data_IF_047391991377
#
_entry.id   IF_047391991377
#
_cell.length_a   1.000
_cell.length_b   1.000
_cell.length_c   1.000
_cell.angle_alpha   90.00
_cell.angle_beta   90.00
_cell.angle_gamma   90.00
#
_symmetry.space_group_name_H-M   'P 1'
#
loop_
_entity.id
_entity.type
_entity.pdbx_description
1 polymer ?
#
# COMPACT_ATOMS: atom_id res chain seq x y z
N UNK A 1 35.62 9.12 -14.20
CA UNK A 1 35.15 7.78 -13.56
C UNK A 1 33.64 8.69 -12.59
N UNK A 2 32.86 9.03 -13.47
CA UNK A 2 31.38 8.78 -12.62
C UNK A 2 30.66 7.91 -12.12
N UNK A 3 30.20 7.68 -10.95
CA UNK A 3 29.85 6.47 -10.79
C UNK A 3 28.36 6.51 -10.81
N UNK A 4 28.34 5.30 -11.18
CA UNK A 4 26.41 4.54 -11.67
C UNK A 4 25.85 5.56 -10.38
N UNK A 5 24.75 5.96 -11.11
CA UNK A 5 23.44 6.73 -10.56
C UNK A 5 22.64 5.51 -11.07
N UNK A 6 23.12 4.35 -9.86
CA UNK A 6 22.34 3.41 -9.57
C UNK A 6 20.77 3.36 -9.51
N UNK A 7 19.61 3.33 -10.56
CA UNK A 7 18.14 3.18 -10.91
C UNK A 7 17.81 2.14 -9.44
N UNK A 8 17.82 2.67 -8.25
CA UNK A 8 17.06 1.86 -7.38
C UNK A 8 15.56 2.26 -7.00
N UNK A 9 14.72 1.20 -8.06
CA UNK A 9 13.54 0.93 -7.68
C UNK A 9 12.66 1.46 -6.33
N UNK A 10 11.74 1.56 -6.58
CA UNK A 10 11.05 2.15 -5.21
C UNK A 10 10.48 0.61 -4.45
N UNK A 11 10.27 1.12 -3.38
CA UNK A 11 10.46 -0.20 -2.64
C UNK A 11 9.26 -1.07 -2.83
N UNK A 12 8.00 -0.64 -2.76
CA UNK A 12 6.84 -0.54 -3.62
C UNK A 12 6.53 -0.54 -4.55
N UNK A 13 6.87 -1.87 -5.63
CA UNK A 13 6.89 -1.60 -6.98
C UNK A 13 5.09 -1.33 -8.16
N UNK A 14 4.64 -2.20 -7.72
CA UNK A 14 3.23 -1.98 -7.93
C UNK A 14 1.76 -2.19 -7.22
N UNK A 15 1.04 -1.60 -7.01
CA UNK A 15 -0.30 -1.46 -6.95
C UNK A 15 -1.45 -1.51 -7.64
N UNK A 16 -2.43 -2.54 -7.10
CA UNK A 16 -3.58 -2.41 -8.10
C UNK A 16 -4.34 -2.42 -7.18
N UNK A 17 -6.12 -1.99 -8.02
CA UNK A 17 -7.55 -2.15 -7.51
C UNK A 17 -8.11 -3.17 -8.54
N UNK A 18 -8.31 -4.01 -7.80
CA UNK A 18 -9.52 -5.36 -8.65
C UNK A 18 -11.02 -4.54 -8.18
N UNK A 19 -11.41 -4.93 -9.38
CA UNK A 19 -13.21 -4.67 -9.21
C UNK A 19 -13.75 -5.67 -8.57
N UNK A 20 -13.28 -6.93 -8.30
CA UNK A 20 -13.70 -8.28 -7.96
C UNK A 20 -12.38 -9.09 -6.93
N UNK A 21 -13.21 -9.72 -5.60
CA UNK A 21 -11.72 -10.71 -5.27
C UNK A 21 -11.65 -11.43 -6.12
N UNK A 22 -12.04 -12.06 -7.38
CA UNK A 22 -11.41 -13.40 -7.92
C UNK A 22 -10.39 -12.60 -8.73
N UNK A 23 -10.65 -11.91 -9.29
CA UNK A 23 -9.91 -10.79 -10.40
C UNK A 23 -8.54 -10.56 -9.78
N UNK A 24 -8.34 -9.64 -8.67
CA UNK A 24 -7.94 -9.45 -7.30
C UNK A 24 -6.85 -10.44 -6.46
N UNK A 25 -7.36 -11.68 -6.72
CA UNK A 25 -6.11 -12.72 -5.95
C UNK A 25 -5.84 -13.43 -7.14
N UNK A 26 -6.44 -13.61 -8.14
CA UNK A 26 -5.10 -13.95 -9.48
C UNK A 26 -3.90 -13.46 -9.85
N UNK A 27 -4.15 -11.79 -9.86
CA UNK A 27 -3.55 -10.61 -10.08
C UNK A 27 -1.90 -10.80 -8.72
N UNK A 28 -2.64 -11.08 -7.97
CA UNK A 28 -1.64 -11.72 -6.53
C UNK A 28 -0.78 -12.58 -6.77
N UNK A 29 -1.77 -13.91 -7.08
CA UNK A 29 -1.22 -15.09 -7.07
C UNK A 29 0.05 -14.92 -8.24
N UNK A 30 -0.36 -14.26 -9.31
CA UNK A 30 1.12 -14.28 -10.61
C UNK A 30 1.97 -13.60 -9.95
N UNK A 31 1.92 -12.97 -9.53
CA UNK A 31 3.03 -11.48 -8.84
C UNK A 31 3.77 -12.57 -7.93
N UNK A 32 3.21 -12.99 -7.16
CA UNK A 32 3.81 -13.89 -6.20
C UNK A 32 4.21 -15.24 -6.64
N UNK A 33 4.09 -15.60 -7.37
CA UNK A 33 4.59 -16.75 -8.11
C UNK A 33 6.01 -16.00 -9.37
N UNK A 34 5.82 -14.79 -9.56
CA UNK A 34 6.88 -14.38 -10.69
C UNK A 34 7.90 -13.74 -9.34
N UNK A 35 7.54 -14.14 -7.74
CA UNK A 35 8.78 -14.22 -7.13
C UNK A 35 8.90 -12.13 -6.46
N UNK A 36 7.67 -12.27 -6.80
CA UNK A 36 7.23 -10.41 -6.14
C UNK A 36 6.44 -11.07 -4.57
N UNK A 37 6.86 -10.58 -3.48
CA UNK A 37 6.69 -10.07 -2.16
C UNK A 37 5.12 -9.55 -2.53
N UNK A 38 4.12 -10.15 -2.47
CA UNK A 38 2.42 -9.32 -2.41
C UNK A 38 1.29 -9.56 -1.43
N UNK A 39 0.59 -8.73 -1.06
CA UNK A 39 -0.40 -8.75 -0.37
C UNK A 39 -1.48 -8.40 -1.09
N UNK A 40 -3.01 -8.66 -0.72
CA UNK A 40 -4.42 -8.67 -1.17
C UNK A 40 -4.80 -8.15 0.06
N UNK A 41 -5.58 -6.77 -0.01
CA UNK A 41 -6.25 -6.34 1.21
C UNK A 41 -7.66 -5.64 0.74
N UNK A 42 -8.76 -5.69 1.47
CA UNK A 42 -10.19 -5.60 1.18
C UNK A 42 -9.97 -4.08 1.56
N UNK A 43 -9.47 -2.98 1.78
CA UNK A 43 -9.83 -2.37 1.87
C UNK A 43 -8.30 -1.35 1.62
N UNK A 44 -7.92 0.12 1.50
CA UNK A 44 -6.67 0.63 1.24
C UNK A 44 -6.29 0.29 3.23
N UNK A 45 -4.84 -0.54 3.03
CA UNK A 45 -3.99 -0.90 4.05
C UNK A 45 -3.80 0.53 4.81
N UNK A 46 -3.72 0.63 6.19
CA UNK A 46 -3.10 1.40 7.21
C UNK A 46 -1.52 1.03 7.74
N UNK A 47 -0.60 2.27 8.12
CA UNK A 47 0.58 1.72 7.91
C UNK A 47 0.89 0.94 8.56
N UNK A 48 -0.01 0.66 10.29
CA UNK A 48 0.54 -0.31 10.82
C UNK A 48 0.18 -1.82 10.61
N UNK A 49 -0.60 -1.56 9.65
CA UNK A 49 -0.92 -3.23 8.65
C UNK A 49 0.18 -3.37 7.75
N UNK A 50 0.63 -2.24 7.03
CA UNK A 50 1.94 -2.05 6.00
C UNK A 50 3.57 -2.75 6.96
N UNK A 51 3.22 -2.52 8.15
CA UNK A 51 4.51 -2.68 8.73
C UNK A 51 4.44 -3.91 9.61
N UNK A 52 3.91 -4.72 9.14
CA UNK A 52 3.47 -6.93 9.76
C UNK A 52 3.96 -6.96 8.10
N UNK A 53 4.16 -6.72 7.44
CA UNK A 53 4.89 -7.34 6.12
C UNK A 53 6.23 -6.61 5.88
N UNK A 54 7.50 -6.52 6.46
CA UNK A 54 8.54 -5.84 5.66
C UNK A 54 9.13 -6.67 4.70
N UNK A 55 9.23 -5.66 3.70
CA UNK A 55 9.55 -6.54 2.35
C UNK A 55 8.50 -6.49 1.28
N UNK A 56 7.04 -6.31 1.62
CA UNK A 56 6.29 -5.87 0.69
C UNK A 56 6.75 -5.25 -0.90
N UNK A 57 6.58 -5.67 -1.91
CA UNK A 57 6.84 -5.09 -3.16
C UNK A 57 5.61 -4.95 -4.04
N UNK A 58 4.69 -5.77 -3.82
CA UNK A 58 2.86 -5.26 -4.36
C UNK A 58 1.98 -5.48 -3.56
N UNK A 59 1.28 -4.56 -3.47
CA UNK A 59 -0.06 -4.76 -2.64
C UNK A 59 -1.51 -4.38 -4.11
N UNK A 60 -2.50 -5.25 -3.68
CA UNK A 60 -3.77 -5.23 -3.95
C UNK A 60 -4.97 -4.82 -3.11
N UNK A 61 -5.89 -3.58 -3.63
CA UNK A 61 -7.05 -3.61 -3.09
C UNK A 61 -7.87 -4.53 -3.47
N UNK A 62 -8.99 -5.60 -3.53
CA UNK A 62 -9.98 -6.11 -3.91
C UNK A 62 -11.28 -5.60 -3.37
N UNK A 63 -11.85 -5.25 -4.39
CA UNK A 63 -13.69 -4.19 -4.20
C UNK A 63 -14.74 -5.26 -4.77
N UNK A 64 -15.74 -4.51 -4.55
CA UNK A 64 -17.26 -4.98 -5.11
C UNK A 64 -17.49 -3.91 -6.71
N UNK A 65 -16.21 -3.31 -7.12
CA UNK A 65 -16.81 -2.07 -8.06
C UNK A 65 -17.36 -2.76 -9.28
N UNK A 66 -16.98 -4.35 -9.59
CA UNK A 66 -17.61 -4.76 -10.70
C UNK A 66 -19.56 -4.14 -10.74
N UNK A 67 -19.98 -4.15 -9.06
CA UNK A 67 -21.89 -4.46 -9.35
C UNK A 67 -21.51 -2.47 -8.85
N UNK A 68 -20.88 -1.95 -9.04
CA UNK A 68 -21.39 -0.43 -8.45
C UNK A 68 -22.12 0.16 -9.78
N UNK A 69 -22.71 1.39 -9.61
CA UNK A 69 -23.09 2.54 -10.60
C UNK A 69 -22.01 3.18 -10.98
N UNK A 70 -22.05 4.20 -12.24
CA UNK A 70 -21.21 4.65 -12.80
C UNK A 70 -20.92 5.81 -11.47
N UNK A 71 -22.07 6.50 -11.10
CA UNK A 71 -21.83 7.47 -10.47
C UNK A 71 -21.28 7.21 -9.01
N UNK A 72 -21.34 6.23 -8.19
CA UNK A 72 -21.02 5.22 -6.99
C UNK A 72 -19.27 5.20 -7.76
N UNK A 73 -19.13 4.84 -8.84
CA UNK A 73 -17.60 4.67 -9.10
C UNK A 73 -16.84 5.81 -9.50
N UNK A 74 -17.58 7.05 -9.72
CA UNK A 74 -17.25 8.26 -10.01
C UNK A 74 -16.76 8.84 -8.44
N UNK A 75 -17.65 8.63 -6.97
CA UNK A 75 -17.51 9.25 -5.76
C UNK A 75 -16.33 8.00 -5.65
N UNK A 76 -15.92 6.54 -5.66
CA UNK A 76 -15.79 6.19 -4.78
C UNK A 76 -14.00 6.07 -5.28
N UNK A 77 -14.00 5.79 -6.59
CA UNK A 77 -12.11 5.06 -6.81
C UNK A 77 -11.69 6.43 -6.97
N UNK A 78 -11.60 7.32 -7.41
CA UNK A 78 -10.70 8.37 -7.15
C UNK A 78 -10.24 8.39 -5.84
N UNK A 79 -10.74 8.39 -3.98
CA UNK A 79 -10.48 8.18 -3.03
C UNK A 79 -9.39 6.50 -2.96
N UNK A 80 -9.84 5.65 -3.63
CA UNK A 80 -9.28 4.31 -3.84
C UNK A 80 -8.15 4.68 -4.42
N UNK A 81 -8.35 5.02 -5.36
CA UNK A 81 -7.15 5.20 -6.19
C UNK A 81 -5.87 6.08 -5.90
N UNK A 82 -6.03 7.08 -4.73
CA UNK A 82 -5.30 8.22 -4.76
C UNK A 82 -4.37 8.08 -3.33
N UNK A 83 -5.24 6.81 -2.41
CA UNK A 83 -4.38 6.13 -1.33
C UNK A 83 -2.95 5.77 -1.57
N UNK A 84 -1.81 6.38 -1.38
CA UNK A 84 -0.57 5.61 -1.11
C UNK A 84 -0.25 5.80 0.19
N UNK A 85 -0.94 5.26 1.37
CA UNK A 85 -0.01 5.14 2.23
C UNK A 85 0.61 5.19 2.21
N UNK A 86 2.29 6.33 3.01
CA UNK A 86 3.03 6.52 3.15
C UNK A 86 4.24 5.10 3.62
N UNK A 87 4.30 4.45 2.83
CA UNK A 87 5.87 3.52 2.79
C UNK A 87 6.53 3.58 3.89
N UNK A 88 6.48 3.27 3.99
CA UNK A 88 7.76 3.00 5.80
C UNK A 88 8.92 3.05 5.19
N UNK A 89 9.85 3.88 5.21
CA UNK A 89 11.13 3.76 4.17
C UNK A 89 12.04 2.73 5.12
N UNK A 90 13.23 2.11 4.21
CA UNK A 90 14.01 0.84 4.23
C UNK A 90 14.65 1.31 5.74
N UNK A 91 15.00 0.45 6.46
CA UNK A 91 15.60 1.33 8.17
C UNK A 91 15.37 2.33 8.73
N UNK A 92 13.81 2.81 8.86
CA UNK A 92 13.50 3.28 9.87
C UNK A 92 13.57 2.19 11.35
N UNK A 93 14.57 2.04 12.07
CA UNK A 93 14.49 1.75 13.49
C UNK A 93 13.67 3.29 14.11
N UNK A 94 12.69 2.47 14.47
CA UNK A 94 11.45 3.66 15.65
C UNK A 94 12.53 2.95 16.64
N UNK A 95 13.14 4.04 17.45
CA UNK A 95 13.01 4.40 18.86
C UNK A 95 11.58 4.16 19.32
N UNK A 96 11.05 3.26 20.00
CA UNK A 96 9.68 3.29 20.85
C UNK A 96 9.50 4.71 20.96
N UNK A 97 8.70 5.44 20.86
CA UNK A 97 8.16 6.56 21.50
C UNK A 97 8.35 6.60 23.09
N UNK A 98 9.25 7.24 23.78
CA UNK A 98 9.53 7.34 24.97
C UNK A 98 8.85 8.70 25.80
N UNK A 99 8.01 7.80 26.41
CA UNK A 99 7.31 8.37 27.47
C UNK A 99 7.28 10.43 27.12
N UNK A 100 5.60 10.65 26.81
CA UNK A 100 5.73 12.05 26.99
C UNK A 100 4.99 12.44 26.15
N UNK A 101 3.71 12.85 25.84
CA UNK A 101 2.83 13.86 25.16
C UNK A 101 2.21 14.40 26.58
N UNK A 102 2.92 15.81 26.58
CA UNK A 102 2.02 16.82 26.52
C UNK A 102 1.48 17.55 25.41
N UNK A 103 0.45 17.86 25.42
CA UNK A 103 0.03 18.72 24.35
C UNK A 103 0.04 20.29 25.12
N UNK A 104 0.91 21.00 24.69
CA UNK A 104 1.08 22.58 25.06
C UNK A 104 0.95 23.18 24.10
N UNK A 105 -0.94 23.30 23.74
CA UNK A 105 -1.07 23.84 23.01
C UNK A 105 -2.48 24.55 23.79
N UNK A 106 -2.62 25.04 24.44
CA UNK A 106 -3.32 26.55 25.06
C UNK A 106 -4.55 26.34 25.96
N UNK A 107 -4.35 26.30 27.06
CA UNK A 107 -4.88 26.88 28.38
C UNK A 107 -4.29 26.93 29.56
#
# INVERSE_FOLDING_TARGET
MQQDQNHRLPDLLVAWYGDDFTGAAAVMEVLTFAGLPTALFLDPPTPGQLARFPGLRGIGIASTARTWSPDRMQADLPPALTSPAPIPAPNSQLPAPASGWVDMRGR
#
